data_IF_369357634514
#
_entry.id   IF_369357634514
#
_cell.length_a   1.000
_cell.length_b   1.000
_cell.length_c   1.000
_cell.angle_alpha   90.00
_cell.angle_beta   90.00
_cell.angle_gamma   90.00
#
_symmetry.space_group_name_H-M   'P 1'
#
loop_
_entity.id
_entity.type
_entity.pdbx_description
1 polymer ?
#
# COMPACT_ATOMS: atom_id res chain seq x y z
N UNK A 1 -3.21 5.93 2.95
CA UNK A 1 -2.82 4.63 2.87
C UNK A 1 -1.04 5.22 2.62
N UNK A 2 -0.67 5.75 1.89
CA UNK A 2 0.29 6.15 1.85
C UNK A 2 1.09 7.25 2.71
N UNK A 3 0.32 8.32 2.88
CA UNK A 3 0.39 9.42 4.25
C UNK A 3 0.84 8.37 5.50
N UNK A 4 -0.29 7.49 5.78
CA UNK A 4 -0.03 6.57 6.98
C UNK A 4 1.07 6.08 7.27
N UNK A 5 1.97 5.53 6.23
CA UNK A 5 3.14 4.48 5.62
C UNK A 5 4.21 5.98 5.96
N UNK A 6 3.95 6.61 5.46
CA UNK A 6 5.44 7.97 5.89
C UNK A 6 5.29 8.47 6.86
N UNK A 7 4.22 8.64 8.10
CA UNK A 7 4.24 8.84 9.29
C UNK A 7 4.66 7.55 10.03
N UNK A 8 4.84 6.37 10.08
CA UNK A 8 4.89 5.21 10.47
C UNK A 8 6.93 5.16 9.96
N UNK A 9 7.06 5.45 8.79
CA UNK A 9 8.68 5.43 8.73
C UNK A 9 9.29 6.39 9.26
N UNK A 10 8.84 7.54 8.97
CA UNK A 10 9.71 8.91 10.01
C UNK A 10 9.74 8.51 11.54
N UNK A 11 8.62 7.75 12.00
CA UNK A 11 9.04 7.02 13.46
C UNK A 11 10.11 6.18 13.67
N UNK A 12 10.55 5.49 12.54
CA UNK A 12 11.88 4.89 12.41
C UNK A 12 13.31 5.37 12.50
N UNK A 13 13.14 6.96 11.87
CA UNK A 13 14.22 7.68 11.59
C UNK A 13 13.92 8.68 12.57
N UNK A 14 13.10 8.91 14.09
CA UNK A 14 12.99 9.45 15.08
C UNK A 14 13.19 10.92 14.86
N UNK A 15 12.00 10.98 13.89
CA UNK A 15 11.58 12.22 12.88
C UNK A 15 9.98 12.76 13.57
N UNK A 16 9.75 12.45 15.31
CA UNK A 16 8.63 12.11 15.76
C UNK A 16 7.39 13.57 15.35
N UNK A 17 8.38 14.88 15.10
CA UNK A 17 7.17 16.18 14.70
C UNK A 17 6.80 15.74 13.01
N UNK A 18 7.67 15.67 12.23
CA UNK A 18 6.69 15.26 11.09
C UNK A 18 6.33 13.95 10.82
N UNK A 19 6.57 12.73 11.46
CA UNK A 19 5.82 11.95 11.64
C UNK A 19 4.22 11.89 12.14
N UNK A 20 3.95 12.97 13.37
CA UNK A 20 2.71 13.69 13.70
C UNK A 20 2.62 14.22 12.61
N UNK A 21 2.66 15.57 11.74
CA UNK A 21 2.17 16.18 10.74
C UNK A 21 1.67 14.80 9.57
N UNK A 22 2.54 14.20 9.25
CA UNK A 22 1.80 13.30 8.20
C UNK A 22 0.74 12.58 8.75
N UNK A 23 0.48 11.67 10.17
CA UNK A 23 -0.23 10.98 10.70
C UNK A 23 -1.71 12.20 10.79
N UNK A 24 -1.45 13.24 11.23
CA UNK A 24 -2.84 14.23 11.40
C UNK A 24 -3.31 14.32 10.22
N UNK A 25 -2.63 14.75 9.04
CA UNK A 25 -3.14 14.45 7.51
C UNK A 25 -3.38 13.36 7.33
N UNK A 26 -3.54 12.33 7.79
CA UNK A 26 -3.96 10.83 7.37
C UNK A 26 -4.87 10.93 8.18
N UNK A 27 -5.30 11.16 9.04
CA UNK A 27 -6.43 11.48 10.08
C UNK A 27 -7.43 12.59 9.46
N UNK A 28 -6.82 13.33 8.64
CA UNK A 28 -8.13 14.05 8.28
C UNK A 28 -8.69 13.75 7.15
N UNK A 29 -7.85 13.39 6.23
CA UNK A 29 -7.94 11.91 5.02
C UNK A 29 -9.15 10.83 5.23
N UNK A 30 -9.07 10.52 6.33
CA UNK A 30 -9.53 9.20 6.17
C UNK A 30 -11.05 9.94 7.25
N UNK A 31 -11.11 10.95 7.64
CA UNK A 31 -12.80 11.76 8.08
C UNK A 31 -13.32 12.20 7.30
N UNK A 32 -12.14 12.85 6.13
CA UNK A 32 -13.10 13.71 4.79
C UNK A 32 -13.21 11.90 4.00
N UNK A 33 -12.52 10.97 3.65
CA UNK A 33 -13.19 10.25 2.53
C UNK A 33 -14.21 9.61 3.41
N UNK A 34 -14.49 9.22 4.82
CA UNK A 34 -15.44 9.05 5.81
C UNK A 34 -17.39 10.03 5.09
N UNK A 35 -16.82 10.88 5.75
CA UNK A 35 -17.79 11.82 5.87
C UNK A 35 -18.31 11.95 4.19
N UNK A 36 -17.60 12.15 3.06
CA UNK A 36 -17.79 11.75 1.48
C UNK A 36 -18.23 11.02 1.62
N UNK A 37 -18.28 9.81 1.61
CA UNK A 37 -18.79 8.62 1.70
C UNK A 37 -20.21 8.05 1.81
N UNK A 38 -19.87 8.68 3.16
CA UNK A 38 -21.72 9.03 3.98
C UNK A 38 -22.65 10.22 3.14
N UNK A 39 -22.00 10.89 3.13
CA UNK A 39 -23.15 12.42 2.02
C UNK A 39 -23.51 11.85 1.03
N UNK A 40 -22.10 11.01 -0.07
CA UNK A 40 -22.30 10.83 -1.66
C UNK A 40 -22.83 9.35 -1.97
N UNK A 41 -22.49 8.25 -0.71
CA UNK A 41 -22.72 7.14 -1.05
C UNK A 41 -22.07 6.28 -2.40
N UNK A 42 -20.87 6.99 -2.74
CA UNK A 42 -20.15 6.37 -4.11
C UNK A 42 -18.70 6.19 -3.58
N UNK A 43 -17.44 5.24 -4.00
CA UNK A 43 -18.65 4.22 -4.58
C UNK A 43 -19.17 3.14 -3.59
N UNK A 44 -20.15 2.69 -4.67
CA UNK A 44 -21.06 1.75 -4.23
C UNK A 44 -20.03 0.65 -3.73
N UNK A 45 -20.50 -0.46 -2.47
CA UNK A 45 -19.92 -1.32 -2.44
C UNK A 45 -20.28 -2.54 -3.21
N UNK A 46 -19.55 -2.57 -4.18
CA UNK A 46 -19.61 -3.58 -5.45
C UNK A 46 -18.77 -4.11 -6.06
N UNK A 47 -18.95 -5.41 -6.68
CA UNK A 47 -17.19 -6.03 -7.25
C UNK A 47 -16.13 -5.16 -8.22
N UNK A 48 -17.36 -4.64 -8.65
CA UNK A 48 -16.31 -3.77 -9.75
C UNK A 48 -15.62 -2.48 -9.19
N UNK A 49 -15.60 -2.19 -7.70
CA UNK A 49 -15.35 -1.04 -6.80
C UNK A 49 -14.07 -1.63 -6.23
N UNK A 50 -13.54 -2.79 -5.60
CA UNK A 50 -13.12 -3.59 -4.69
C UNK A 50 -11.73 -2.74 -4.81
N UNK A 51 -11.33 -2.92 -5.86
CA UNK A 51 -10.09 -1.87 -5.50
C UNK A 51 -9.84 -1.10 -4.48
N UNK A 52 -10.92 -0.13 -5.14
CA UNK A 52 -10.85 0.95 -4.07
C UNK A 52 -11.39 0.66 -2.94
N UNK A 53 -12.50 0.12 -2.25
CA UNK A 53 -12.54 -0.23 -1.09
C UNK A 53 -11.53 -1.06 -0.16
N UNK A 54 -10.83 -2.11 -1.07
CA UNK A 54 -9.45 -2.33 -0.54
C UNK A 54 -8.42 -1.55 0.04
N UNK A 55 -8.27 -0.72 -0.98
CA UNK A 55 -7.29 0.96 -1.04
C UNK A 55 -7.85 1.60 0.35
N UNK A 56 -9.20 1.64 0.81
CA UNK A 56 -9.33 2.45 2.09
C UNK A 56 -9.23 1.66 3.44
N UNK A 57 -9.55 0.59 3.41
CA UNK A 57 -9.59 -0.51 4.58
C UNK A 57 -7.97 -0.88 4.23
N UNK A 58 -7.23 -1.04 3.84
CA UNK A 58 -5.65 -1.34 4.22
C UNK A 58 -5.31 0.19 4.43
N UNK A 59 -5.91 1.73 3.98
CA UNK A 59 -6.15 2.63 4.87
C UNK A 59 -6.03 2.70 6.35
N UNK A 60 -7.00 2.42 6.93
CA UNK A 60 -7.56 2.15 8.33
C UNK A 60 -6.55 1.21 8.81
N UNK A 61 -6.25 0.02 8.17
CA UNK A 61 -4.88 -0.87 8.76
C UNK A 61 -3.83 0.12 8.83
N UNK A 62 -3.24 0.73 7.74
CA UNK A 62 -1.91 1.44 8.03
C UNK A 62 -2.30 3.02 8.50
N UNK A 63 -3.33 3.34 8.80
CA UNK A 63 -3.10 4.66 9.97
C UNK A 63 -3.51 4.12 11.56
N UNK A 64 -4.15 2.88 11.80
CA UNK A 64 -3.53 2.75 13.34
C UNK A 64 -2.16 1.70 13.48
N UNK A 65 -1.67 1.19 12.38
CA UNK A 65 -0.74 1.08 12.68
C UNK A 65 0.35 2.54 12.83
N UNK A 66 0.09 3.29 11.95
CA UNK A 66 1.13 4.76 12.53
C UNK A 66 0.46 5.37 13.50
N UNK A 67 -0.62 5.34 14.23
CA UNK A 67 -1.27 5.69 15.29
C UNK A 67 -0.78 5.64 16.21
N UNK A 68 0.20 4.09 16.48
CA UNK A 68 0.53 3.29 17.03
C UNK A 68 1.70 2.86 17.38
N UNK A 69 2.38 3.57 16.51
CA UNK A 69 4.32 3.42 16.21
C UNK A 69 4.40 5.14 16.90
N UNK A 70 3.39 6.07 16.68
CA UNK A 70 3.82 7.22 17.05
C UNK A 70 3.38 7.98 18.46
N UNK A 71 3.01 7.02 19.22
CA UNK A 71 2.52 7.37 20.45
C UNK A 71 2.42 6.01 21.29
N UNK A 72 2.49 4.92 20.95
CA UNK A 72 3.38 3.74 21.57
C UNK A 72 1.98 2.90 21.80
N UNK A 73 0.66 3.88 21.75
CA UNK A 73 -0.41 2.95 22.09
C UNK A 73 -0.96 1.81 21.62
N UNK A 74 -0.31 0.54 21.57
CA UNK A 74 -1.18 -0.59 20.90
C UNK A 74 -2.02 -0.38 20.32
N UNK A 75 -3.51 0.05 20.93
CA UNK A 75 -5.24 0.26 21.19
C UNK A 75 -5.23 0.77 19.77
N UNK A 76 -4.29 1.47 18.94
CA UNK A 76 -4.79 1.95 17.65
C UNK A 76 -4.98 1.16 16.13
N UNK A 77 -3.50 0.19 16.57
CA UNK A 77 -3.02 -1.13 15.75
C UNK A 77 -4.34 -1.86 16.02
N UNK A 78 -4.46 -2.56 17.03
CA UNK A 78 -6.00 -3.32 17.25
C UNK A 78 -6.91 -2.79 16.70
N UNK A 79 -7.45 -1.48 16.97
CA UNK A 79 -8.35 -0.87 16.18
C UNK A 79 -8.58 -0.81 14.61
N UNK A 80 -7.12 -0.43 14.03
CA UNK A 80 -7.43 -0.69 12.74
C UNK A 80 -7.51 -1.76 12.01
N UNK A 81 -6.76 -3.18 13.35
CA UNK A 81 -7.26 -4.08 12.41
C UNK A 81 -8.34 -5.00 12.50
N UNK A 82 -9.24 -4.79 13.31
CA UNK A 82 -10.38 -5.63 13.68
C UNK A 82 -11.74 -4.66 13.00
N UNK A 83 -10.80 -3.43 12.07
CA UNK A 83 -12.47 -2.19 11.55
C UNK A 83 -11.47 -2.92 9.73
N UNK A 84 -10.55 -2.67 9.87
CA UNK A 84 -9.37 -3.01 8.57
C UNK A 84 -9.72 -4.46 7.84
N UNK A 85 -9.06 -5.30 8.87
CA UNK A 85 -8.99 -6.67 8.30
C UNK A 85 -9.85 -7.57 7.53
N UNK A 86 -11.06 -7.81 8.89
CA UNK A 86 -12.21 -8.28 8.10
C UNK A 86 -12.60 -8.18 6.90
N UNK A 87 -12.68 -6.49 6.97
CA UNK A 87 -13.16 -6.22 5.22
C UNK A 87 -12.37 -6.38 3.97
N UNK A 88 -11.06 -6.25 4.69
CA UNK A 88 -9.72 -6.71 3.13
C UNK A 88 -10.53 -8.33 2.86
N UNK A 89 -10.41 -9.29 3.85
CA UNK A 89 -10.72 -10.87 3.80
C UNK A 89 -12.18 -10.60 3.02
N UNK A 90 -13.26 -9.56 3.02
CA UNK A 90 -14.52 -9.78 2.06
C UNK A 90 -14.36 -9.16 1.15
N UNK A 91 -13.38 -8.39 0.77
CA UNK A 91 -12.91 -7.80 -0.61
C UNK A 91 -12.48 -8.82 -1.31
N UNK A 92 -10.93 -9.39 -0.61
CA UNK A 92 -10.54 -10.60 -1.34
C UNK A 92 -11.71 -11.52 -1.93
N UNK A 93 -12.08 -12.25 -1.08
CA UNK A 93 -12.90 -13.00 -1.17
C UNK A 93 -14.16 -12.57 -2.55
N UNK A 94 -14.93 -11.05 -2.47
CA UNK A 94 -15.93 -10.57 -3.51
C UNK A 94 -15.12 -10.60 -4.53
N UNK A 95 -13.39 -10.13 -5.15
CA UNK A 95 -12.62 -10.06 -6.16
C UNK A 95 -12.29 -11.03 -7.04
N UNK A 96 -11.87 -12.60 -5.91
CA UNK A 96 -12.01 -13.76 -6.46
C UNK A 96 -12.83 -14.29 -6.98
N UNK A 97 -14.28 -13.83 -6.91
CA UNK A 97 -15.80 -14.35 -7.67
C UNK A 97 -15.07 -14.13 -9.32
N UNK A 98 -14.72 -12.93 -9.28
CA UNK A 98 -14.64 -12.63 -10.40
C UNK A 98 -14.05 -11.74 -10.76
N UNK A 99 -12.96 -11.30 -11.79
CA UNK A 99 -12.03 -10.34 -12.39
C UNK A 99 -12.66 -10.03 -13.40
N UNK A 100 -13.65 -8.48 -12.95
CA UNK A 100 -14.04 -7.75 -14.63
C UNK A 100 -13.21 -6.75 -15.31
N UNK A 101 -13.40 -6.29 -16.36
CA UNK A 101 -12.81 -5.93 -17.49
C UNK A 101 -11.36 -6.50 -17.76
N UNK A 102 -10.80 -5.76 -19.06
CA UNK A 102 -9.37 -6.00 -19.15
C UNK A 102 -8.58 -6.49 -17.98
N UNK A 103 -7.37 -7.02 -18.05
CA UNK A 103 -5.98 -7.29 -17.13
C UNK A 103 -5.51 -5.96 -16.81
N UNK A 104 -5.43 -5.57 -15.42
CA UNK A 104 -4.97 -4.45 -14.56
C UNK A 104 -4.30 -4.96 -13.76
N UNK A 105 -3.51 -4.73 -12.91
CA UNK A 105 -2.45 -4.60 -11.86
C UNK A 105 -3.39 -4.15 -10.15
N UNK A 106 -4.72 -3.14 -10.57
CA UNK A 106 -5.69 -2.80 -9.25
C UNK A 106 -6.18 -4.05 -8.75
N UNK A 107 -6.54 -5.27 -10.08
CA UNK A 107 -6.98 -6.95 -10.08
C UNK A 107 -6.61 -7.42 -8.41
N UNK A 108 -4.95 -6.83 -8.08
CA UNK A 108 -4.37 -7.15 -7.72
C UNK A 108 -4.53 -6.58 -6.09
N UNK A 109 -4.59 -5.64 -5.85
CA UNK A 109 -5.15 -4.60 -4.48
C UNK A 109 -6.40 -4.88 -3.49
N UNK A 110 -7.23 -5.83 -4.04
CA UNK A 110 -8.30 -6.67 -2.94
C UNK A 110 -7.27 -7.75 -2.15
N UNK A 111 -6.28 -8.36 -3.27
CA UNK A 111 -5.51 -9.29 -3.29
C UNK A 111 -4.31 -9.48 -1.57
N UNK A 112 -4.32 -8.13 -2.15
CA UNK A 112 -3.30 -7.10 -0.93
C UNK A 112 -3.70 -7.19 0.23
N UNK A 113 -4.94 -6.70 0.64
CA UNK A 113 -5.56 -6.57 1.69
C UNK A 113 -5.37 -7.49 2.79
N UNK A 114 -5.10 -8.79 2.74
CA UNK A 114 -5.14 -9.87 3.65
C UNK A 114 -3.65 -9.96 4.04
N UNK A 115 -2.72 -9.76 2.80
CA UNK A 115 -1.17 -9.51 3.65
C UNK A 115 -1.12 -8.15 4.22
N UNK A 116 -1.56 -7.43 4.68
CA UNK A 116 -1.33 -6.36 5.45
C UNK A 116 -1.72 -6.44 6.80
N UNK A 117 -2.91 -7.15 6.71
CA UNK A 117 -3.60 -7.44 7.83
C UNK A 117 -2.38 -8.42 8.60
N UNK A 118 -1.84 -10.00 7.88
CA UNK A 118 -1.01 -10.76 8.31
C UNK A 118 0.24 -9.69 9.01
N UNK A 119 0.97 -8.96 8.58
CA UNK A 119 2.08 -8.08 9.24
C UNK A 119 1.20 -7.23 10.32
N UNK A 120 0.08 -6.78 10.02
CA UNK A 120 -0.43 -6.32 11.41
C UNK A 120 -0.61 -7.25 12.38
N UNK A 121 -1.92 -8.36 12.17
CA UNK A 121 -1.45 -9.20 13.11
C UNK A 121 -0.37 -9.85 13.65
N UNK A 122 0.87 -9.80 13.22
CA UNK A 122 2.00 -10.38 13.92
C UNK A 122 2.86 -9.64 14.50
N UNK A 123 2.51 -8.18 14.34
CA UNK A 123 2.45 -7.21 15.83
C UNK A 123 1.53 -7.58 16.88
N UNK A 124 0.44 -7.93 16.37
CA UNK A 124 -0.66 -7.89 17.61
C UNK A 124 -0.26 -9.28 18.10
N UNK A 125 -0.06 -10.22 17.92
CA UNK A 125 0.48 -11.49 18.44
C UNK A 125 2.02 -11.85 19.39
N UNK A 126 2.78 -10.41 18.57
CA UNK A 126 3.19 -9.93 20.61
C UNK A 126 2.71 -9.67 21.52
N UNK A 127 1.69 -8.82 21.55
CA UNK A 127 0.91 -8.34 22.47
C UNK A 127 -0.18 -8.79 23.18
N UNK A 128 -0.87 -9.57 22.03
CA UNK A 128 -1.75 -10.91 22.34
C UNK A 128 -1.78 -11.84 22.18
N UNK A 129 -1.21 -12.78 22.30
CA UNK A 129 -0.51 -13.88 21.69
C UNK A 129 -1.23 -15.08 20.66
N UNK A 130 -1.17 -16.40 20.65
CA UNK A 130 -0.82 -17.01 19.42
C UNK A 130 -1.74 -16.85 18.90
N UNK A 131 -3.28 -16.43 19.10
CA UNK A 131 -4.59 -16.07 18.15
C UNK A 131 -3.91 -15.40 16.67
N UNK A 132 -3.39 -14.04 17.03
CA UNK A 132 -3.14 -12.98 15.80
C UNK A 132 -2.01 -13.90 15.34
N UNK A 133 -0.79 -14.48 15.59
CA UNK A 133 0.10 -15.36 14.59
C UNK A 133 -0.68 -16.00 14.10
N UNK A 134 -1.63 -17.25 14.35
CA UNK A 134 -2.14 -18.19 13.41
C UNK A 134 -3.42 -17.11 12.17
N UNK A 135 -3.61 -16.42 12.49
CA UNK A 135 -4.70 -15.76 12.22
C UNK A 135 -3.49 -14.54 10.83
N UNK A 136 -2.66 -14.62 11.42
CA UNK A 136 -1.40 -13.95 10.50
C UNK A 136 -1.35 -14.87 9.35
N UNK A 137 -0.65 -15.53 9.79
CA UNK A 137 -0.13 -17.35 8.77
C UNK A 137 -1.17 -17.35 8.12
N UNK A 138 -2.99 -17.38 8.49
CA UNK A 138 -3.90 -17.33 7.63
C UNK A 138 -4.18 -16.55 6.07
N UNK A 139 -4.18 -15.32 6.64
CA UNK A 139 -3.69 -14.04 5.62
C UNK A 139 -2.68 -13.68 5.17
N UNK A 140 -1.38 -14.31 5.23
CA UNK A 140 -0.24 -14.38 4.58
C UNK A 140 -0.34 -15.34 3.49
N UNK A 141 -0.69 -16.77 3.98
CA UNK A 141 -1.01 -17.51 2.87
C UNK A 141 -2.06 -16.93 1.56
N UNK A 142 -3.34 -16.64 2.07
CA UNK A 142 -4.30 -16.43 1.24
C UNK A 142 -4.06 -15.28 0.49
N UNK A 143 -3.69 -14.31 0.74
CA UNK A 143 -2.52 -13.12 -0.23
C UNK A 143 -1.71 -13.83 -1.06
N UNK A 144 -0.51 -14.47 -0.39
CA UNK A 144 0.57 -14.95 -1.25
C UNK A 144 -0.07 -15.58 -2.65
N UNK A 145 -0.81 -16.83 -1.98
CA UNK A 145 -1.82 -17.77 -3.02
C UNK A 145 -2.47 -17.32 -4.29
N UNK A 146 -2.91 -15.98 -3.86
CA UNK A 146 -3.73 -15.35 -4.83
C UNK A 146 -3.25 -14.44 -5.52
N UNK A 147 -2.13 -13.40 -4.98
CA UNK A 147 -2.01 -12.06 -5.64
C UNK A 147 -0.77 -12.25 -6.30
N UNK A 148 -0.30 -13.37 -6.02
CA UNK A 148 1.23 -13.80 -6.92
C UNK A 148 0.65 -14.34 -8.32
N UNK A 149 -0.05 -14.95 -8.37
CA UNK A 149 -0.58 -16.00 -10.08
C UNK A 149 -1.32 -14.75 -10.42
N UNK A 150 -2.28 -13.61 -9.95
CA UNK A 150 -2.97 -12.54 -10.42
C UNK A 150 -1.99 -12.03 -11.18
N UNK A 151 -0.47 -11.33 -10.52
CA UNK A 151 0.36 -10.77 -11.01
C UNK A 151 1.53 -11.20 -11.83
N UNK A 152 1.73 -12.58 -12.30
CA UNK A 152 2.38 -13.36 -13.29
C UNK A 152 1.00 -13.04 -14.09
N UNK A 153 0.21 -13.27 -14.17
CA UNK A 153 -1.02 -13.35 -15.33
C UNK A 153 -1.43 -11.96 -15.56
N UNK A 154 -1.14 -10.35 -15.37
CA UNK A 154 -1.17 -9.27 -15.43
C UNK A 154 0.26 -8.93 -16.37
N UNK A 155 1.28 -9.33 -15.67
CA UNK A 155 2.28 -9.42 -16.35
C UNK A 155 2.59 -9.84 -18.00
N UNK A 156 2.18 -11.13 -17.94
CA UNK A 156 1.83 -11.84 -18.95
C UNK A 156 0.77 -11.09 -20.03
N UNK A 157 -0.03 -10.76 -19.34
CA UNK A 157 -1.21 -10.00 -20.37
C UNK A 157 -0.44 -8.14 -20.67
N UNK A 158 0.12 -7.87 -19.89
CA UNK A 158 1.21 -6.76 -20.21
C UNK A 158 2.31 -6.60 -21.57
N UNK A 159 3.00 -8.03 -21.64
CA UNK A 159 3.93 -8.20 -22.23
C UNK A 159 3.19 -8.63 -23.70
N UNK A 160 1.94 -9.04 -23.72
CA UNK A 160 1.17 -8.73 -24.86
C UNK A 160 0.39 -8.07 -25.16
N UNK A 161 0.25 -6.44 -24.80
CA UNK A 161 0.27 -5.38 -25.26
C UNK A 161 -1.55 -4.92 -24.48
N UNK A 162 -1.98 -5.80 -23.16
CA UNK A 162 -3.41 -5.79 -22.86
C UNK A 162 -3.49 -5.17 -21.65
N UNK A 163 -2.48 -4.58 -21.24
CA UNK A 163 -2.71 -3.74 -20.53
C UNK A 163 -2.82 -2.03 -20.86
N UNK A 164 -3.17 -1.50 -19.93
CA UNK A 164 -3.60 -0.08 -20.56
C UNK A 164 -2.61 0.55 -19.41
N UNK A 165 -1.50 0.92 -19.71
CA UNK A 165 -0.69 2.51 -18.94
C UNK A 165 -0.58 3.78 -19.51
N UNK A 166 -1.60 4.09 -20.22
CA UNK A 166 -2.06 5.11 -20.37
C UNK A 166 -2.01 6.22 -19.34
N UNK A 167 -2.25 7.71 -19.39
CA UNK A 167 -2.38 8.49 -18.21
C UNK A 167 -2.26 8.16 -17.37
N UNK A 168 -3.12 8.48 -16.09
CA UNK A 168 -2.78 8.30 -14.81
C UNK A 168 -3.08 6.76 -14.18
N UNK A 169 -3.28 5.66 -15.20
CA UNK A 169 -3.11 4.39 -14.84
C UNK A 169 -1.91 3.98 -14.80
N UNK A 170 -0.70 4.07 -15.60
CA UNK A 170 1.05 4.25 -15.59
C UNK A 170 0.89 3.87 -13.86
N UNK A 171 0.62 4.68 -13.00
CA UNK A 171 0.88 4.55 -11.58
C UNK A 171 1.02 3.17 -10.70
N UNK A 172 -0.12 2.16 -11.39
CA UNK A 172 -0.57 1.24 -11.19
C UNK A 172 0.54 -0.45 -11.34
N UNK A 173 1.41 0.25 -11.87
CA UNK A 173 2.66 -0.81 -12.24
C UNK A 173 3.63 -1.03 -10.99
N UNK A 174 3.27 -0.02 -10.24
CA UNK A 174 3.67 -0.32 -8.53
C UNK A 174 3.08 -1.24 -7.74
N UNK A 175 2.11 -1.83 -7.97
CA UNK A 175 1.02 -2.06 -7.04
C UNK A 175 1.58 -3.56 -6.83
N UNK A 176 2.46 -4.47 -7.37
CA UNK A 176 2.66 -5.56 -7.35
C UNK A 176 3.99 -5.85 -6.13
N UNK A 177 4.86 -4.75 -6.25
CA UNK A 177 6.01 -4.09 -5.13
C UNK A 177 5.09 -4.40 -4.04
N UNK A 178 4.00 -4.02 -4.21
CA UNK A 178 3.13 -3.88 -2.48
C UNK A 178 3.25 -5.23 -2.01
N UNK A 179 2.81 -6.24 -2.48
CA UNK A 179 3.24 -7.44 -2.32
C UNK A 179 4.22 -8.01 -1.72
N UNK A 180 5.51 -7.56 -2.94
CA UNK A 180 7.05 -7.53 -2.08
C UNK A 180 7.17 -7.59 -0.81
N UNK A 181 6.97 -6.16 -1.06
CA UNK A 181 7.44 -5.81 0.77
C UNK A 181 6.32 -6.07 1.63
N UNK A 182 5.28 -5.99 1.84
CA UNK A 182 4.27 -6.59 2.80
C UNK A 182 4.51 -7.81 2.99
N UNK A 183 5.18 -8.82 2.12
CA UNK A 183 4.55 -10.55 2.14
C UNK A 183 6.45 -10.60 3.25
N UNK A 184 7.48 -9.62 2.39
CA UNK A 184 8.73 -9.46 3.55
C UNK A 184 8.31 -9.05 4.93
N UNK A 185 7.43 -8.32 5.74
CA UNK A 185 7.41 -7.67 6.81
C UNK A 185 7.12 -8.96 7.44
N UNK A 186 5.82 -9.08 6.85
CA UNK A 186 4.91 -10.08 7.28
C UNK A 186 5.79 -11.57 8.15
N UNK A 187 6.59 -11.64 6.98
CA UNK A 187 7.35 -13.44 7.12
C UNK A 187 8.15 -13.15 8.26
N UNK A 188 9.26 -11.39 8.33
CA UNK A 188 10.26 -11.27 9.43
C UNK A 188 9.10 -10.72 10.92
N UNK A 189 8.00 -10.61 10.95
CA UNK A 189 7.56 -11.08 12.21
C UNK A 189 6.90 -11.77 12.68
N UNK A 190 6.38 -12.69 11.90
CA UNK A 190 5.61 -13.89 12.23
C UNK A 190 6.48 -15.11 12.19
N UNK A 191 7.73 -14.96 11.21
CA UNK A 191 8.27 -16.14 11.43
C UNK A 191 9.85 -15.76 11.71
N UNK A 192 10.61 -14.87 12.52
CA UNK A 192 11.68 -14.18 12.65
C UNK A 192 12.96 -15.56 12.88
N UNK A 193 13.89 -15.47 11.87
CA UNK A 193 14.96 -16.09 11.56
C UNK A 193 15.46 -16.62 10.01
N UNK A 194 16.95 -17.67 10.10
CA UNK A 194 17.19 -17.45 8.97
C UNK A 194 16.07 -17.72 7.29
N UNK A 195 14.83 -18.45 7.97
CA UNK A 195 13.92 -18.58 6.76
C UNK A 195 13.35 -17.32 6.44
N UNK A 196 13.36 -16.57 7.11
CA UNK A 196 12.42 -15.18 6.97
C UNK A 196 13.39 -14.42 6.07
N UNK A 197 14.79 -14.35 6.64
CA UNK A 197 16.21 -13.58 5.89
C UNK A 197 16.23 -13.96 4.67
N UNK A 198 16.23 -15.51 3.92
CA UNK A 198 15.85 -15.65 2.91
C UNK A 198 15.34 -15.01 2.26
N UNK A 199 13.94 -15.39 2.50
CA UNK A 199 12.52 -15.06 1.64
C UNK A 199 13.10 -13.39 1.55
N UNK A 200 13.29 -12.57 2.45
CA UNK A 200 13.12 -11.28 2.25
C UNK A 200 14.69 -10.44 1.63
N UNK A 201 15.97 -11.41 1.09
CA UNK A 201 16.90 -11.23 0.28
C UNK A 201 16.58 -11.74 -0.89
N UNK A 202 15.16 -12.45 -1.25
CA UNK A 202 14.83 -12.99 -2.72
C UNK A 202 13.73 -12.15 -3.19
N UNK A 203 13.09 -12.29 -2.11
CA UNK A 203 11.75 -10.68 -2.49
C UNK A 203 12.37 -9.05 -2.70
N UNK A 204 13.66 -8.82 -2.46
CA UNK A 204 14.66 -7.32 -2.54
C UNK A 204 14.79 -7.71 -4.11
N UNK A 205 15.45 -8.92 -4.05
CA UNK A 205 16.29 -9.28 -5.37
C UNK A 205 14.77 -8.91 -6.67
N UNK A 206 13.58 -9.53 -6.35
CA UNK A 206 12.77 -9.60 -7.28
C UNK A 206 12.34 -8.02 -7.60
N UNK A 207 11.93 -7.22 -6.49
CA UNK A 207 11.76 -5.52 -6.55
C UNK A 207 12.48 -4.88 -7.05
N UNK A 208 13.83 -5.38 -7.30
CA UNK A 208 14.69 -4.59 -8.42
C UNK A 208 13.90 -4.22 -10.12
N UNK A 209 14.16 -5.68 -10.44
CA UNK A 209 13.14 -5.77 -11.91
C UNK A 209 11.74 -4.79 -11.86
N UNK A 210 10.57 -5.17 -11.02
CA UNK A 210 9.70 -5.21 -10.58
C UNK A 210 9.75 -3.26 -10.68
N UNK A 211 10.42 -2.52 -9.41
CA UNK A 211 10.64 -0.75 -9.64
C UNK A 211 10.86 -0.51 -10.67
N UNK A 212 12.07 -1.47 -11.77
CA UNK A 212 12.64 -0.43 -12.69
C UNK A 212 11.79 -0.46 -14.26
N UNK A 213 10.85 -1.63 -14.25
CA UNK A 213 9.65 -1.89 -14.86
C UNK A 213 8.70 -0.80 -14.32
N UNK A 214 7.96 -0.63 -13.47
CA UNK A 214 7.02 0.56 -12.91
C UNK A 214 7.77 2.30 -13.05
N UNK A 215 8.60 2.42 -12.66
CA UNK A 215 9.72 3.48 -13.51
C UNK A 215 9.19 4.10 -14.82
N UNK A 216 9.77 2.95 -15.70
CA UNK A 216 9.79 3.34 -16.99
C UNK A 216 8.57 3.03 -17.93
N UNK A 217 7.37 3.12 -16.92
CA UNK A 217 5.66 3.43 -17.13
C UNK A 217 4.96 4.48 -16.59
N UNK A 218 5.89 4.60 -15.42
CA UNK A 218 4.98 5.66 -14.65
C UNK A 218 5.71 7.18 -14.48
N UNK A 219 6.80 6.97 -15.07
CA UNK A 219 7.99 8.38 -15.03
C UNK A 219 7.69 8.81 -16.31
N UNK A 220 7.66 8.53 -17.36
CA UNK A 220 7.13 9.34 -18.56
C UNK A 220 5.84 9.98 -18.64
N UNK A 221 5.06 9.57 -17.69
CA UNK A 221 3.72 9.96 -17.48
C UNK A 221 3.27 10.90 -16.67
N UNK A 222 3.88 10.94 -15.64
CA UNK A 222 4.37 12.12 -14.66
C UNK A 222 4.87 13.24 -15.07
N UNK A 223 5.84 12.68 -16.03
CA UNK A 223 6.67 13.99 -16.40
C UNK A 223 6.09 14.47 -17.82
N UNK A 224 4.93 14.07 -18.20
CA UNK A 224 4.13 14.73 -19.23
C UNK A 224 2.68 15.09 -18.82
N UNK A 225 3.14 15.00 -17.47
CA UNK A 225 1.90 16.09 -16.64
C UNK A 225 0.63 15.99 -16.97
N UNK A 226 0.08 14.21 -16.98
CA UNK A 226 -1.33 13.86 -17.23
C UNK A 226 -2.18 14.24 -16.43
N UNK A 227 -3.09 13.71 -17.24
CA UNK A 227 -4.65 14.22 -16.53
C UNK A 227 -5.18 13.90 -15.07
N UNK A 228 -5.09 14.51 -13.85
CA UNK A 228 -5.41 14.05 -12.41
C UNK A 228 -6.53 12.73 -12.45
N UNK A 229 -6.19 11.60 -12.13
CA UNK A 229 -7.00 10.51 -11.73
C UNK A 229 -6.97 9.92 -10.56
N UNK A 230 -8.09 9.41 -9.55
CA UNK A 230 -7.08 8.82 -8.06
C UNK A 230 -6.18 7.70 -8.55
N UNK A 231 -5.86 6.94 -9.79
CA UNK A 231 -4.66 6.13 -9.58
C UNK A 231 -3.70 6.69 -9.99
N UNK A 232 -3.33 7.91 -10.08
CA UNK A 232 -1.73 8.53 -9.70
C UNK A 232 -1.52 7.93 -8.26
N UNK A 233 -2.32 8.01 -6.91
CA UNK A 233 -1.80 7.52 -5.72
C UNK A 233 -1.42 5.95 -5.34
N UNK A 234 -1.81 5.13 -6.34
CA UNK A 234 -0.83 3.54 -6.48
C UNK A 234 0.41 3.34 -6.42
N UNK A 235 1.21 4.60 -6.81
CA UNK A 235 2.78 4.65 -6.28
C UNK A 235 3.12 4.86 -4.99
N UNK A 236 2.44 5.34 -4.10
CA UNK A 236 2.53 5.66 -2.93
C UNK A 236 2.29 4.54 -1.91
N UNK A 237 2.14 3.75 -2.31
CA UNK A 237 1.79 2.49 -1.41
C UNK A 237 3.38 1.56 -1.75
N UNK A 238 3.67 0.82 -2.73
CA UNK A 238 4.77 0.18 -2.70
C UNK A 238 6.04 0.23 -2.44
N UNK A 239 6.78 1.85 -2.70
CA UNK A 239 7.76 2.02 -2.05
C UNK A 239 8.09 2.56 -0.59
N UNK A 240 6.94 2.42 0.06
CA UNK A 240 7.36 2.41 1.59
C UNK A 240 6.98 0.64 2.22
N UNK A 241 6.35 0.07 1.77
CA UNK A 241 6.29 -1.20 1.69
C UNK A 241 7.49 -1.81 1.82
N UNK A 242 8.21 -1.61 0.56
CA UNK A 242 9.67 -2.02 0.11
C UNK A 242 10.46 -1.97 1.06
N UNK A 243 10.58 -0.32 1.58
CA UNK A 243 11.48 0.18 2.75
C UNK A 243 11.08 -0.39 3.75
N UNK A 244 9.63 -1.15 4.19
CA UNK A 244 9.39 -1.71 5.94
C UNK A 244 10.26 -2.76 5.47
N UNK A 245 9.98 -3.91 4.40
CA UNK A 245 10.30 -4.95 4.56
C UNK A 245 12.20 -5.13 4.42
N UNK A 246 12.78 -4.66 3.83
CA UNK A 246 13.97 -4.56 3.71
C UNK A 246 14.57 -3.78 5.29
N UNK A 247 13.50 -3.01 5.70
CA UNK A 247 14.02 -2.66 7.20
C UNK A 247 13.93 -4.10 8.39
N UNK A 248 13.00 -4.58 8.08
CA UNK A 248 12.61 -5.43 8.78
C UNK A 248 13.47 -6.78 8.80
N UNK A 249 13.66 -6.99 7.57
CA UNK A 249 14.71 -8.08 6.96
C UNK A 249 16.20 -7.46 7.95
N UNK A 250 16.66 -6.26 7.64
CA UNK A 250 17.85 -5.56 8.24
C UNK A 250 17.69 -6.29 9.77
N UNK A 251 16.90 -6.04 10.60
CA UNK A 251 16.89 -6.06 11.79
C UNK A 251 16.96 -7.14 12.02
N UNK A 252 16.70 -8.59 11.45
CA UNK A 252 16.46 -10.00 11.56
C UNK A 252 17.95 -10.50 11.15
N UNK A 253 18.50 -9.78 10.26
CA UNK A 253 19.78 -10.33 9.81
C UNK A 253 21.05 -9.91 10.58
N UNK A 254 20.56 -8.48 10.87
CA UNK A 254 21.56 -7.72 11.36
C UNK A 254 22.76 -7.28 10.88
N UNK A 255 22.03 -6.44 9.42
CA UNK A 255 22.70 -5.84 8.42
C UNK A 255 22.61 -4.27 8.66
N UNK A 256 23.35 -3.52 9.21
CA UNK A 256 23.12 -2.28 9.05
C UNK A 256 23.08 -1.29 7.50
N UNK A 257 24.15 -2.01 6.38
CA UNK A 257 24.09 -1.42 5.40
C UNK A 257 22.96 -2.14 4.52
N UNK A 258 21.85 -3.15 4.57
CA UNK A 258 20.64 -3.39 4.17
C UNK A 258 19.22 -2.47 4.93
N UNK A 259 20.02 -1.99 6.29
CA UNK A 259 19.16 -0.91 6.95
C UNK A 259 19.25 0.17 6.28
N UNK A 260 20.50 1.16 5.84
CA UNK A 260 20.58 2.44 5.73
C UNK A 260 19.93 2.32 3.87
N UNK A 261 19.88 1.18 3.24
CA UNK A 261 19.33 1.16 1.99
C UNK A 261 18.24 0.90 2.12
N UNK A 262 17.30 0.56 3.49
CA UNK A 262 15.73 0.22 3.22
C UNK A 262 15.39 1.76 3.69
N UNK A 263 16.19 2.58 4.52
CA UNK A 263 15.52 3.46 4.87
C UNK A 263 16.09 4.42 4.19
N UNK A 264 16.72 4.73 2.93
CA UNK A 264 16.55 5.66 2.28
C UNK A 264 15.04 5.68 0.51
N UNK A 265 14.81 4.53 0.74
CA UNK A 265 13.37 3.87 -0.44
C UNK A 265 12.28 5.05 0.24
N UNK A 266 12.13 5.65 1.97
CA UNK A 266 11.27 6.61 2.03
C UNK A 266 11.58 7.96 0.91
N UNK A 267 12.36 8.15 0.75
CA UNK A 267 12.72 9.19 0.29
C UNK A 267 12.04 9.53 -1.07
N UNK A 268 11.95 8.23 -1.93
CA UNK A 268 11.30 8.31 -3.41
C UNK A 268 9.68 8.16 -2.87
N UNK A 269 9.04 7.22 -1.67
CA UNK A 269 7.40 7.73 -1.02
C UNK A 269 7.34 8.99 -1.17
N UNK A 270 8.30 9.88 -0.61
CA UNK A 270 7.92 11.41 0.10
C UNK A 270 8.02 11.69 -1.57
N UNK A 271 8.58 11.69 -2.58
CA UNK A 271 9.13 12.65 -3.87
C UNK A 271 7.44 12.29 -4.58
N UNK A 272 6.84 10.46 -4.40
CA UNK A 272 5.62 9.89 -4.99
C UNK A 272 4.65 10.92 -4.73
N UNK A 273 4.30 11.00 -2.87
CA UNK A 273 3.38 11.79 -2.49
C UNK A 273 3.42 13.32 -2.66
N UNK A 274 4.74 13.75 -3.19
CA UNK A 274 4.45 15.22 -3.27
C UNK A 274 3.96 15.51 -4.55
N UNK A 275 4.86 14.66 -5.26
CA UNK A 275 4.16 14.63 -6.62
C UNK A 275 2.50 14.52 -6.95
N UNK A 276 1.83 13.56 -6.54
CA UNK A 276 0.82 13.02 -6.42
C UNK A 276 -0.13 14.07 -5.74
N UNK A 277 0.25 14.69 -4.79
CA UNK A 277 -0.49 16.10 -4.24
C UNK A 277 -0.37 17.19 -4.72
N UNK A 278 0.84 17.68 -5.62
CA UNK A 278 0.98 18.55 -6.78
C UNK A 278 0.14 18.33 -7.86
N UNK A 279 0.12 17.11 -8.10
CA UNK A 279 -1.05 16.69 -9.54
C UNK A 279 -2.64 16.97 -8.77
N UNK A 280 -2.64 16.67 -7.60
CA UNK A 280 -4.43 17.03 -6.85
C UNK A 280 -4.35 18.66 -6.72
N UNK A 281 -3.90 18.90 -6.58
CA UNK A 281 -3.82 20.38 -6.38
C UNK A 281 -3.80 21.49 -7.41
N UNK A 282 -2.88 20.81 -8.90
CA UNK A 282 -3.45 21.78 -9.92
C UNK A 282 -4.41 21.02 -10.61
N UNK A 283 -5.32 19.88 -10.41
CA UNK A 283 -6.31 19.61 -10.91
C UNK A 283 -7.21 20.45 -10.41
N UNK A 284 -7.59 20.22 -8.87
CA UNK A 284 -8.78 21.36 -8.38
C UNK A 284 -8.36 23.06 -9.01
N UNK A 285 -7.08 23.39 -9.20
CA UNK A 285 -7.15 24.70 -9.55
C UNK A 285 -7.73 24.53 -11.00
N UNK A 286 -7.48 24.01 -11.55
CA UNK A 286 -8.05 24.24 -13.38
C UNK A 286 -9.18 23.70 -13.18
N UNK A 287 -9.95 22.90 -12.26
CA UNK A 287 -11.19 22.53 -12.36
C UNK A 287 -12.16 24.28 -11.69
N UNK A 288 -11.42 25.19 -11.02
CA UNK A 288 -11.61 26.24 -10.40
C UNK A 288 -12.08 27.31 -11.73
N UNK A 289 -10.60 27.13 -12.15
CA UNK A 289 -10.92 28.30 -13.25
C UNK A 289 -11.80 27.98 -14.58
N UNK A 290 -11.79 26.79 -14.48
CA UNK A 290 -13.28 26.95 -15.20
C UNK A 290 -14.50 27.09 -15.28
N UNK A 291 -14.72 26.99 -13.81
CA UNK A 291 -16.44 27.32 -13.33
C UNK A 291 -16.23 28.88 -13.32
N UNK A 292 -15.31 29.55 -13.11
CA UNK A 292 -15.13 30.88 -13.53
C UNK A 292 -15.15 31.17 -14.64
N UNK A 293 -14.72 30.49 -15.86
CA UNK A 293 -14.85 31.17 -16.56
C UNK A 293 -15.94 31.18 -17.50
N UNK A 294 -16.93 29.78 -16.94
CA UNK A 294 -18.02 29.66 -17.17
C UNK A 294 -19.40 30.45 -16.37
N UNK A 295 -19.26 31.64 -15.73
CA UNK A 295 -19.61 32.24 -15.00
C UNK A 295 -19.65 33.52 -15.74
#
# INVERSE_FOLDING_TARGET
MGTSIVSRMLVEEDMFVAAGVFAALACAIFVVLTAGYARYRSPRFERTTMAEWSMFFIGVLALGAALSGLTDIGIFRLVGFWVGGPVTVITWGIQLTRFDGDPRFTWGLPLVGPMISASVAGWLARDYGQIYHIMGTALFAMSLLTAVPVFVYVYWAAWHGKVDFSGGKSATAWVPLGVVGQSTTAMQILYPGSVSVYYGLIALAIAIPLSLYAMVNFYPQAARWVPYSPAWWACTFPPGTVSMGGHQTALVNGSEWLDVIALSIPLLLIAHWCLCSARFLGWLWEGRTRKELTH
#
